data_IF_700120021781
#
_entry.id   IF_700120021781
#
_cell.length_a   1.000
_cell.length_b   1.000
_cell.length_c   1.000
_cell.angle_alpha   90.00
_cell.angle_beta   90.00
_cell.angle_gamma   90.00
#
_symmetry.space_group_name_H-M   'P 1'
#
loop_
_entity.id
_entity.type
_entity.pdbx_description
1 polymer ?
#
# COMPACT_ATOMS: atom_id res chain seq x y z
N UNK A 1 57.73 -81.17 -47.21
CA UNK A 1 58.94 -80.06 -47.19
C UNK A 1 57.38 -78.63 -47.33
N UNK A 2 56.70 -78.19 -46.73
CA UNK A 2 56.68 -76.86 -47.16
C UNK A 2 56.91 -75.41 -46.80
N UNK A 3 57.52 -74.51 -47.44
CA UNK A 3 57.77 -73.40 -47.56
C UNK A 3 56.89 -72.68 -47.27
N UNK A 4 57.27 -71.80 -46.08
CA UNK A 4 56.67 -70.92 -45.35
C UNK A 4 57.18 -69.33 -46.57
N UNK A 5 55.77 -68.74 -46.82
CA UNK A 5 55.78 -67.15 -47.62
C UNK A 5 56.47 -66.33 -47.11
N UNK A 6 57.28 -65.22 -47.98
CA UNK A 6 57.86 -63.91 -47.50
C UNK A 6 56.91 -63.39 -46.58
N UNK A 7 57.29 -62.60 -45.44
CA UNK A 7 56.29 -61.14 -45.42
C UNK A 7 56.26 -60.09 -46.35
N UNK A 8 55.02 -59.45 -46.09
CA UNK A 8 54.43 -58.34 -47.05
C UNK A 8 55.85 -56.95 -46.84
N UNK A 9 55.16 -55.82 -47.79
CA UNK A 9 56.15 -55.07 -48.20
C UNK A 9 55.73 -54.07 -46.98
N UNK A 10 56.76 -52.87 -47.15
CA UNK A 10 56.37 -51.47 -45.69
C UNK A 10 55.32 -51.14 -45.98
N UNK A 11 54.61 -50.69 -45.46
CA UNK A 11 53.56 -49.34 -45.69
C UNK A 11 54.44 -48.15 -46.09
N UNK A 12 53.67 -47.49 -46.96
CA UNK A 12 53.99 -45.80 -47.51
C UNK A 12 53.92 -45.20 -46.55
N UNK A 13 55.12 -44.00 -46.47
CA UNK A 13 55.12 -42.77 -45.53
C UNK A 13 54.20 -42.07 -46.09
N UNK A 14 53.15 -41.43 -44.43
CA UNK A 14 52.16 -40.31 -44.59
C UNK A 14 52.42 -39.46 -45.32
N UNK A 15 51.66 -38.41 -45.81
CA UNK A 15 51.86 -37.18 -46.54
C UNK A 15 52.20 -36.08 -45.85
N UNK A 16 53.13 -35.05 -46.25
CA UNK A 16 53.51 -33.85 -45.39
C UNK A 16 52.05 -33.17 -45.25
N UNK A 17 52.13 -32.67 -43.86
CA UNK A 17 50.88 -31.75 -43.78
C UNK A 17 50.82 -30.39 -44.71
N UNK A 18 49.51 -29.57 -44.35
CA UNK A 18 49.44 -28.62 -45.35
C UNK A 18 49.69 -27.40 -44.57
N UNK A 19 50.57 -26.69 -45.45
CA UNK A 19 50.91 -24.55 -45.07
C UNK A 19 49.68 -24.28 -44.23
N UNK A 20 49.94 -23.44 -43.22
CA UNK A 20 48.89 -22.75 -42.33
C UNK A 20 48.30 -21.26 -42.63
N UNK A 21 47.45 -21.29 -42.92
CA UNK A 21 46.55 -20.06 -43.21
C UNK A 21 47.31 -18.76 -42.72
N UNK A 22 47.16 -17.63 -43.98
CA UNK A 22 47.53 -16.43 -44.01
C UNK A 22 47.05 -15.82 -42.48
N UNK A 23 47.96 -14.94 -42.42
CA UNK A 23 47.58 -13.99 -41.28
C UNK A 23 46.67 -12.60 -41.52
N UNK A 24 45.82 -12.21 -40.25
CA UNK A 24 44.75 -11.15 -40.52
C UNK A 24 45.36 -10.04 -41.17
N UNK A 25 44.54 -9.30 -41.44
CA UNK A 25 44.82 -7.90 -41.79
C UNK A 25 45.05 -7.51 -40.31
N UNK A 26 45.65 -5.93 -40.46
CA UNK A 26 45.18 -5.07 -39.28
C UNK A 26 44.44 -4.14 -39.26
N UNK A 27 43.63 -3.57 -37.95
CA UNK A 27 42.62 -3.09 -37.83
C UNK A 27 42.81 -1.79 -38.36
N UNK A 28 41.53 -0.63 -38.70
CA UNK A 28 41.71 0.47 -39.52
C UNK A 28 41.53 1.54 -38.24
N UNK A 29 42.71 2.43 -38.35
CA UNK A 29 42.87 3.14 -37.37
C UNK A 29 41.39 4.35 -37.22
N UNK A 30 41.31 4.62 -35.70
CA UNK A 30 39.81 4.69 -35.11
C UNK A 30 40.20 6.54 -35.98
N UNK A 31 38.73 6.66 -36.02
CA UNK A 31 38.16 8.18 -36.68
C UNK A 31 38.86 9.34 -35.39
N UNK A 32 39.16 10.17 -35.62
CA UNK A 32 39.35 11.44 -34.49
C UNK A 32 38.31 11.65 -33.31
N UNK A 33 38.59 11.98 -32.47
CA UNK A 33 37.52 12.55 -31.51
C UNK A 33 36.70 13.94 -32.37
N UNK A 34 35.21 13.60 -32.13
CA UNK A 34 34.49 14.65 -32.23
C UNK A 34 34.29 15.55 -31.34
N UNK A 35 34.90 17.16 -32.03
CA UNK A 35 35.29 18.22 -31.26
C UNK A 35 33.86 18.87 -30.15
N UNK A 36 34.65 19.38 -29.02
CA UNK A 36 33.37 19.60 -27.95
C UNK A 36 32.28 20.51 -28.03
N UNK A 37 31.57 20.27 -27.76
CA UNK A 37 29.70 21.00 -27.56
C UNK A 37 29.72 21.96 -26.96
N UNK A 38 29.32 22.89 -27.64
CA UNK A 38 29.93 24.68 -26.80
C UNK A 38 28.68 24.43 -25.69
N UNK A 39 29.08 25.15 -24.81
CA UNK A 39 28.67 25.55 -23.10
C UNK A 39 27.40 25.66 -23.43
N UNK A 40 26.43 24.83 -22.26
CA UNK A 40 25.07 24.86 -22.42
C UNK A 40 24.97 26.40 -21.89
N UNK A 41 23.58 26.99 -22.21
CA UNK A 41 23.21 28.71 -21.67
C UNK A 41 23.22 28.41 -20.11
N UNK A 42 23.36 29.22 -19.46
CA UNK A 42 23.16 29.30 -17.85
C UNK A 42 21.62 29.06 -17.07
N UNK A 43 21.90 28.40 -16.72
CA UNK A 43 20.50 27.65 -15.59
C UNK A 43 19.23 28.98 -15.70
N UNK A 44 18.20 28.95 -16.44
CA UNK A 44 17.15 29.55 -15.53
C UNK A 44 17.30 29.89 -13.75
N UNK A 45 16.77 31.22 -13.44
CA UNK A 45 17.02 31.17 -12.24
C UNK A 45 15.66 30.75 -11.45
N UNK A 46 16.16 29.83 -10.25
CA UNK A 46 14.91 29.27 -9.29
C UNK A 46 14.03 29.86 -9.08
N UNK A 47 12.87 29.53 -9.55
CA UNK A 47 12.11 29.82 -9.34
C UNK A 47 11.61 30.32 -7.89
N UNK A 48 10.67 31.31 -7.90
CA UNK A 48 10.27 31.87 -6.58
C UNK A 48 9.71 30.84 -5.75
N UNK A 49 9.89 30.63 -4.49
CA UNK A 49 9.25 29.60 -3.92
C UNK A 49 7.79 30.00 -3.22
N UNK A 50 7.43 28.66 -3.69
CA UNK A 50 5.80 28.86 -3.62
C UNK A 50 4.90 29.46 -2.14
N UNK A 51 3.90 30.26 -2.52
CA UNK A 51 3.53 30.49 -1.24
C UNK A 51 3.35 29.39 -0.24
N UNK A 52 3.40 30.03 1.37
CA UNK A 52 2.86 29.00 2.18
C UNK A 52 1.16 28.18 1.74
N UNK A 53 1.22 27.08 1.62
CA UNK A 53 -0.01 26.58 1.63
C UNK A 53 -1.25 26.74 2.57
N UNK A 54 -2.33 27.41 2.42
CA UNK A 54 -3.76 27.57 3.31
C UNK A 54 -3.33 26.99 4.57
N UNK A 55 -3.53 27.65 5.86
CA UNK A 55 -4.03 27.12 6.94
C UNK A 55 -5.23 25.60 6.79
N UNK A 56 -4.14 24.95 7.60
CA UNK A 56 -5.19 23.72 7.97
C UNK A 56 -6.41 23.89 8.68
N UNK A 57 -7.28 23.24 8.54
CA UNK A 57 -8.66 23.31 9.06
C UNK A 57 -8.29 23.02 10.79
N UNK A 58 -9.41 24.11 11.72
CA UNK A 58 -9.00 23.82 12.98
C UNK A 58 -8.95 22.79 13.16
N UNK A 59 -8.35 22.07 14.57
CA UNK A 59 -8.06 21.09 15.04
C UNK A 59 -9.20 20.80 15.95
N UNK A 60 -9.74 20.10 16.22
CA UNK A 60 -10.97 19.12 17.31
C UNK A 60 -11.13 20.02 18.77
N UNK A 61 -12.01 20.36 18.84
CA UNK A 61 -12.12 20.88 20.50
C UNK A 61 -11.11 20.20 21.09
N UNK A 62 -9.88 21.50 21.83
CA UNK A 62 -9.02 21.16 22.65
C UNK A 62 -10.26 21.17 23.58
N UNK A 63 -9.79 19.51 24.88
CA UNK A 63 -9.72 18.85 26.18
C UNK A 63 -9.75 20.20 27.13
N UNK A 64 -10.26 20.95 27.90
CA UNK A 64 -10.10 21.32 28.79
C UNK A 64 -9.60 21.10 30.32
N UNK A 65 -8.38 20.56 29.81
CA UNK A 65 -7.37 20.37 31.18
C UNK A 65 -6.99 21.08 32.02
N UNK A 66 -7.88 21.51 33.32
CA UNK A 66 -7.60 22.73 33.71
C UNK A 66 -6.40 22.37 34.87
N UNK A 67 -5.05 22.21 34.19
CA UNK A 67 -4.12 22.80 35.26
C UNK A 67 -3.19 21.03 35.71
N UNK A 68 -2.11 21.27 35.27
CA UNK A 68 -0.76 21.85 35.86
C UNK A 68 0.41 21.02 35.10
N UNK A 69 1.74 21.94 35.40
CA UNK A 69 2.88 21.85 34.26
C UNK A 69 3.86 20.28 34.77
N UNK A 70 3.92 19.37 34.06
CA UNK A 70 5.22 18.98 34.05
C UNK A 70 6.25 18.77 35.17
N UNK A 71 6.21 17.38 35.28
CA UNK A 71 7.27 16.66 35.48
C UNK A 71 6.99 15.44 36.28
N UNK A 72 7.22 14.08 35.97
CA UNK A 72 7.27 12.78 36.34
C UNK A 72 6.72 11.84 35.60
N UNK A 73 7.54 10.94 35.36
CA UNK A 73 7.84 9.70 34.52
C UNK A 73 6.38 8.68 35.13
N UNK A 74 4.90 8.20 34.64
CA UNK A 74 4.18 7.37 35.28
C UNK A 74 2.73 8.03 34.92
N UNK A 75 1.65 7.68 35.33
CA UNK A 75 0.53 8.24 35.48
C UNK A 75 -0.20 8.88 36.47
N UNK A 76 0.47 10.21 36.16
CA UNK A 76 0.11 10.89 37.89
C UNK A 76 -1.42 11.17 38.45
N UNK A 77 -1.67 10.07 38.72
CA UNK A 77 -2.69 9.72 39.88
C UNK A 77 -2.30 9.49 41.20
N UNK A 78 -2.03 10.64 41.86
CA UNK A 78 -1.55 10.61 43.55
C UNK A 78 -2.42 10.11 44.26
N UNK A 79 -2.75 8.74 44.36
CA UNK A 79 -3.87 7.81 45.11
C UNK A 79 -3.70 8.02 46.59
N UNK A 80 -3.00 9.25 47.06
CA UNK A 80 -2.97 9.37 48.80
C UNK A 80 -2.72 10.92 48.91
N UNK A 81 -3.38 12.02 48.91
CA UNK A 81 -3.74 13.08 49.45
C UNK A 81 -4.51 12.26 51.29
N UNK A 82 -3.04 12.83 52.21
CA UNK A 82 -3.25 12.69 53.50
C UNK A 82 -3.58 13.82 54.02
N UNK A 83 -5.49 14.56 53.73
CA UNK A 83 -5.52 15.85 55.05
C UNK A 83 -7.04 15.06 55.06
N UNK A 84 -7.23 14.96 55.98
CA UNK A 84 -8.12 14.83 57.24
C UNK A 84 -9.66 15.05 56.49
N UNK A 85 -10.64 13.84 56.60
CA UNK A 85 -11.76 13.72 56.10
C UNK A 85 -12.37 12.24 55.85
N UNK A 86 -12.67 11.82 56.82
CA UNK A 86 -12.74 10.05 56.56
C UNK A 86 -14.27 9.66 55.57
N UNK A 87 -15.46 11.07 55.43
CA UNK A 87 -15.75 10.40 54.42
C UNK A 87 -15.65 10.86 53.12
N UNK A 88 -14.77 11.63 52.57
CA UNK A 88 -14.60 12.07 51.37
C UNK A 88 -13.19 11.44 51.11
N UNK A 89 -12.71 10.96 51.67
CA UNK A 89 -11.87 10.00 50.61
C UNK A 89 -12.39 8.77 50.02
N UNK A 90 -13.07 8.39 50.70
CA UNK A 90 -13.78 6.99 50.31
C UNK A 90 -14.79 7.55 49.03
N UNK A 91 -15.50 8.87 49.26
CA UNK A 91 -16.37 9.06 47.90
C UNK A 91 -15.15 9.56 46.85
N UNK A 92 -14.51 9.82 46.74
CA UNK A 92 -13.21 10.41 45.97
C UNK A 92 -12.12 9.18 45.63
N UNK A 93 -12.35 8.07 46.07
CA UNK A 93 -12.04 7.20 45.58
C UNK A 93 -13.08 6.10 44.88
N UNK A 94 -13.76 6.18 45.03
CA UNK A 94 -15.62 5.71 44.25
C UNK A 94 -15.78 6.63 43.38
N UNK A 95 -15.82 7.99 43.42
CA UNK A 95 -15.64 8.27 42.19
C UNK A 95 -14.68 8.46 41.17
N UNK A 96 -13.29 8.06 41.68
CA UNK A 96 -12.12 7.46 41.12
C UNK A 96 -12.44 6.35 39.84
N UNK A 97 -12.84 5.52 40.47
CA UNK A 97 -13.15 3.71 40.45
C UNK A 97 -13.92 4.42 38.99
N UNK A 98 -15.15 4.90 39.17
CA UNK A 98 -16.01 5.52 38.63
C UNK A 98 -15.92 5.82 37.42
N UNK A 99 -14.77 7.17 37.26
CA UNK A 99 -14.33 7.61 35.99
C UNK A 99 -13.38 6.60 35.13
N UNK A 100 -12.57 5.66 36.05
CA UNK A 100 -11.78 4.89 34.98
C UNK A 100 -12.62 3.96 34.56
N UNK A 101 -13.94 3.32 34.94
CA UNK A 101 -14.83 2.09 34.15
C UNK A 101 -15.61 3.18 33.29
N UNK A 102 -15.84 4.81 33.34
CA UNK A 102 -16.27 5.62 32.09
C UNK A 102 -15.08 5.38 31.23
N UNK A 103 -14.36 5.36 31.53
CA UNK A 103 -12.76 5.58 30.48
C UNK A 103 -12.81 4.78 29.75
N UNK A 104 -12.87 3.40 30.40
CA UNK A 104 -12.67 2.24 29.59
C UNK A 104 -13.90 2.00 29.17
N UNK A 105 -15.18 1.78 29.44
CA UNK A 105 -16.16 1.79 28.80
C UNK A 105 -16.54 2.67 27.35
N UNK A 106 -16.01 3.84 27.40
CA UNK A 106 -16.44 4.94 26.34
C UNK A 106 -15.92 5.22 25.34
N UNK A 107 -16.17 4.57 24.18
CA UNK A 107 -15.28 4.40 22.97
C UNK A 107 -15.72 5.72 22.24
N UNK A 108 -14.79 6.80 22.59
CA UNK A 108 -14.85 8.08 21.57
C UNK A 108 -14.28 7.83 20.37
N UNK A 109 -13.98 7.24 19.59
CA UNK A 109 -12.88 6.92 18.25
C UNK A 109 -12.12 8.03 18.37
N UNK A 110 -11.05 7.97 19.68
CA UNK A 110 -10.06 8.73 19.26
C UNK A 110 -8.28 7.59 19.30
N UNK A 111 -7.58 8.03 19.26
CA UNK A 111 -6.45 7.01 19.27
C UNK A 111 -6.32 6.60 20.86
N UNK A 112 -6.79 6.97 21.69
CA UNK A 112 -6.44 6.88 23.04
C UNK A 112 -7.32 5.82 23.94
N UNK A 113 -8.79 6.42 23.10
CA UNK A 113 -10.45 5.58 23.35
C UNK A 113 -10.88 5.17 21.84
N UNK A 114 -10.05 3.95 20.87
CA UNK A 114 -10.82 3.96 19.64
C UNK A 114 -12.30 3.12 19.92
N UNK A 115 -12.77 3.34 18.76
CA UNK A 115 -14.02 2.19 19.33
C UNK A 115 -13.78 1.44 18.20
N UNK A 116 -14.81 0.16 18.30
CA UNK A 116 -14.29 -1.43 17.87
C UNK A 116 -15.07 -0.99 16.42
N UNK A 117 -15.75 -0.37 16.04
CA UNK A 117 -16.10 -0.10 14.23
C UNK A 117 -16.81 1.27 14.31
N UNK A 118 -17.05 1.77 13.37
CA UNK A 118 -17.49 3.15 13.04
C UNK A 118 -19.23 2.74 13.62
N UNK A 119 -19.82 1.88 13.02
CA UNK A 119 -20.77 1.40 13.72
C UNK A 119 -21.50 1.66 14.89
N UNK A 120 -20.10 1.04 15.94
CA UNK A 120 -20.28 1.34 17.25
C UNK A 120 -19.92 2.42 17.31
N UNK A 121 -19.53 3.13 16.98
CA UNK A 121 -18.93 4.66 17.23
C UNK A 121 -20.58 5.37 17.14
N UNK A 122 -21.07 5.30 16.26
CA UNK A 122 -22.49 5.69 15.61
C UNK A 122 -23.35 5.05 16.69
N UNK A 123 -23.65 4.25 17.30
CA UNK A 123 -24.47 3.83 18.30
C UNK A 123 -24.45 4.65 19.81
N UNK A 124 -23.15 4.63 19.81
CA UNK A 124 -22.95 5.40 20.97
C UNK A 124 -23.26 6.77 21.24
N UNK A 125 -22.83 7.25 19.91
CA UNK A 125 -22.75 8.86 19.65
C UNK A 125 -23.31 9.41 18.57
N UNK A 126 -24.76 9.08 18.15
CA UNK A 126 -25.49 9.49 16.73
C UNK A 126 -25.03 11.07 16.42
N UNK A 127 -24.58 12.06 17.29
CA UNK A 127 -24.19 13.46 17.27
C UNK A 127 -23.16 13.49 16.62
N UNK A 128 -22.29 12.45 16.44
CA UNK A 128 -20.74 12.70 15.77
C UNK A 128 -20.93 12.40 14.45
N UNK A 129 -20.44 13.42 13.61
CA UNK A 129 -20.18 13.95 12.09
C UNK A 129 -19.26 12.82 11.64
N UNK A 130 -19.67 12.62 10.01
CA UNK A 130 -18.82 11.78 9.34
C UNK A 130 -17.33 12.31 9.19
N UNK A 131 -16.49 11.66 9.38
CA UNK A 131 -14.77 11.98 9.52
C UNK A 131 -13.89 10.80 9.82
N UNK A 132 -12.85 11.24 10.34
CA UNK A 132 -11.60 10.20 10.76
C UNK A 132 -11.44 9.99 12.19
N UNK A 133 -11.48 8.60 12.50
CA UNK A 133 -11.87 7.99 13.63
C UNK A 133 -10.69 7.11 13.91
N UNK A 134 -9.95 6.64 15.24
CA UNK A 134 -9.70 6.02 15.18
C UNK A 134 -10.90 4.39 15.93
N UNK A 135 -10.08 3.26 15.09
CA UNK A 135 -10.85 1.78 15.23
C UNK A 135 -10.16 1.07 15.91
N UNK A 136 -10.75 0.44 16.79
CA UNK A 136 -10.28 -1.52 17.24
C UNK A 136 -10.93 -2.44 16.97
N UNK A 137 -11.11 -3.11 15.82
CA UNK A 137 -11.86 -4.09 15.64
C UNK A 137 -11.36 -5.35 16.43
N UNK A 138 -9.97 -6.03 16.41
CA UNK A 138 -9.61 -7.13 17.47
C UNK A 138 -9.56 -6.70 18.91
N UNK A 139 -9.81 -5.38 19.78
CA UNK A 139 -9.92 -5.03 20.72
C UNK A 139 -7.95 -5.62 21.45
N UNK A 140 -8.44 -5.17 22.64
CA UNK A 140 -6.98 -5.45 23.52
C UNK A 140 -5.88 -4.35 23.29
N UNK A 141 -5.13 -4.40 22.79
CA UNK A 141 -3.87 -3.41 22.77
C UNK A 141 -4.42 -1.93 21.77
N UNK A 142 -4.74 -1.12 22.16
CA UNK A 142 -4.66 0.34 20.86
C UNK A 142 -3.94 0.47 20.54
N UNK A 143 -2.37 0.34 20.97
CA UNK A 143 -1.45 0.55 20.20
C UNK A 143 -1.41 0.13 18.29
N UNK A 144 -1.91 -1.21 18.48
CA UNK A 144 -2.54 -1.32 16.91
C UNK A 144 -3.73 -0.87 16.23
N UNK A 145 -4.49 -0.04 16.63
CA UNK A 145 -5.51 0.32 16.19
C UNK A 145 -5.52 1.26 14.88
N UNK A 146 -6.46 1.17 13.94
CA UNK A 146 -6.52 1.74 12.68
C UNK A 146 -7.28 2.78 12.34
N UNK A 147 -6.73 3.91 11.58
CA UNK A 147 -7.07 5.14 11.37
C UNK A 147 -7.75 5.50 10.52
N UNK A 148 -9.40 5.11 10.49
CA UNK A 148 -10.16 5.00 9.44
C UNK A 148 -11.15 6.04 8.98
N UNK A 149 -11.77 6.10 8.05
CA UNK A 149 -12.69 7.20 7.87
C UNK A 149 -13.96 6.60 8.17
N UNK A 150 -14.87 6.72 9.02
CA UNK A 150 -16.56 6.85 9.16
C UNK A 150 -17.44 8.07 8.41
N UNK A 151 -18.29 6.82 7.76
CA UNK A 151 -19.29 7.38 6.92
C UNK A 151 -20.70 6.81 7.61
N UNK A 152 -20.85 7.57 8.26
CA UNK A 152 -22.35 7.48 9.11
C UNK A 152 -23.66 7.95 8.68
N UNK A 153 -23.55 8.19 7.02
CA UNK A 153 -24.51 8.47 6.15
C UNK A 153 -24.89 7.01 5.68
N UNK A 154 -24.10 5.89 5.16
CA UNK A 154 -23.89 4.75 5.07
C UNK A 154 -23.23 3.62 6.14
N UNK A 155 -23.23 3.94 6.84
CA UNK A 155 -22.59 2.96 7.92
C UNK A 155 -21.58 2.46 7.42
N UNK A 156 -20.56 3.14 7.12
CA UNK A 156 -19.51 2.06 6.60
C UNK A 156 -18.35 2.66 7.27
N UNK A 157 -16.83 1.68 7.55
CA UNK A 157 -15.86 2.08 8.08
C UNK A 157 -14.57 1.65 6.71
N UNK A 158 -14.65 2.83 6.23
CA UNK A 158 -13.26 3.54 5.42
C UNK A 158 -11.97 3.04 5.68
N UNK A 159 -11.37 1.74 4.88
CA UNK A 159 -9.93 1.72 5.60
C UNK A 159 -9.03 2.01 4.58
N UNK A 160 -8.05 2.77 4.20
CA UNK A 160 -7.21 3.03 3.13
C UNK A 160 -6.21 2.68 2.71
N UNK A 161 -5.50 2.34 1.77
CA UNK A 161 -4.31 1.96 1.23
C UNK A 161 -3.03 2.79 2.45
N UNK A 162 -2.14 2.09 2.22
CA UNK A 162 -0.68 2.50 2.41
C UNK A 162 -0.28 3.44 1.55
N UNK A 163 -0.30 2.85 0.36
CA UNK A 163 0.10 3.08 -0.66
C UNK A 163 -0.82 3.42 -1.97
N UNK A 164 -1.41 5.02 -1.87
CA UNK A 164 -2.51 5.08 -2.71
C UNK A 164 -2.22 4.83 -3.83
N UNK A 165 -0.87 4.95 -4.19
CA UNK A 165 -0.66 5.05 -6.16
C UNK A 165 0.63 3.91 -6.35
N UNK A 166 0.62 3.32 -7.21
CA UNK A 166 1.35 2.13 -7.66
C UNK A 166 1.51 2.73 -8.97
N UNK A 167 3.09 2.79 -9.32
CA UNK A 167 3.54 3.50 -10.88
C UNK A 167 4.41 2.75 -11.05
N UNK A 168 4.74 2.11 -12.09
CA UNK A 168 6.16 0.80 -12.83
C UNK A 168 6.06 1.42 -14.04
N UNK A 169 6.99 2.20 -14.69
CA UNK A 169 7.34 2.89 -15.94
C UNK A 169 7.65 1.97 -16.41
N UNK A 170 7.98 0.70 -16.00
CA UNK A 170 8.99 -0.20 -17.01
C UNK A 170 8.02 -1.55 -17.23
N UNK A 171 6.52 -1.61 -16.48
CA UNK A 171 5.88 -2.63 -16.85
C UNK A 171 5.69 -2.95 -17.44
N UNK A 172 5.72 -4.90 -17.73
CA UNK A 172 5.48 -5.76 -18.24
C UNK A 172 4.41 -6.01 -18.45
N UNK A 173 3.71 -6.69 -19.92
CA UNK A 173 2.53 -6.99 -20.08
C UNK A 173 2.74 -8.87 -18.90
N UNK A 174 1.59 -8.71 -18.06
CA UNK A 174 1.56 -10.27 -17.63
C UNK A 174 2.22 -10.25 -15.67
N UNK A 175 2.73 -9.10 -16.02
CA UNK A 175 3.17 -8.72 -14.38
C UNK A 175 2.28 -8.23 -13.11
N UNK A 176 2.79 -8.74 -12.11
CA UNK A 176 2.22 -8.32 -10.70
C UNK A 176 2.88 -6.96 -10.40
N UNK A 177 2.25 -6.19 -9.84
CA UNK A 177 2.64 -4.56 -9.61
C UNK A 177 2.78 -4.07 -7.75
N UNK A 178 1.60 -5.06 -7.34
CA UNK A 178 1.44 -4.77 -6.26
C UNK A 178 2.33 -6.17 -5.65
N UNK A 179 3.12 -5.64 -3.91
CA UNK A 179 3.50 -7.17 -3.37
C UNK A 179 2.05 -7.43 -2.34
N UNK A 180 2.07 -8.58 -1.89
CA UNK A 180 1.22 -9.68 -1.30
C UNK A 180 1.18 -8.15 0.01
N UNK A 181 0.24 -8.01 0.91
CA UNK A 181 0.25 -6.89 2.21
C UNK A 181 -0.02 -7.98 3.08
N UNK A 182 0.47 -8.36 3.88
CA UNK A 182 0.57 -9.26 5.28
C UNK A 182 -0.91 -8.94 5.73
N UNK A 183 -1.70 -9.89 5.80
CA UNK A 183 -3.08 -10.11 6.48
C UNK A 183 -2.71 -9.18 7.84
N UNK A 184 -3.17 -8.00 7.58
CA UNK A 184 -4.07 -7.20 8.50
C UNK A 184 -4.79 -7.96 9.00
N UNK A 185 -4.26 -8.73 10.34
CA UNK A 185 -5.40 -9.10 11.93
C UNK A 185 -6.43 -8.29 11.81
N UNK A 186 -6.57 -6.89 12.38
CA UNK A 186 -7.77 -5.98 12.11
C UNK A 186 -8.34 -6.12 10.60
N UNK A 187 -8.02 -6.31 9.70
CA UNK A 187 -9.21 -6.76 8.84
C UNK A 187 -10.07 -7.85 8.63
N UNK A 188 -9.29 -8.61 9.65
CA UNK A 188 -10.24 -9.91 9.81
C UNK A 188 -11.34 -9.98 10.46
N UNK A 189 -11.43 -9.31 11.52
CA UNK A 189 -12.43 -8.33 12.00
C UNK A 189 -13.47 -7.83 11.57
N UNK A 190 -12.76 -7.14 10.92
CA UNK A 190 -13.46 -6.28 10.20
C UNK A 190 -15.04 -6.83 9.31
N UNK A 191 -13.87 -7.65 8.79
CA UNK A 191 -15.07 -8.85 7.94
C UNK A 191 -15.97 -8.79 9.01
N UNK A 192 -15.61 -10.10 9.79
CA UNK A 192 -16.61 -10.54 10.64
C UNK A 192 -17.62 -9.03 11.30
N UNK A 193 -17.44 -8.06 11.15
CA UNK A 193 -18.22 -6.80 11.74
C UNK A 193 -18.99 -6.17 10.81
N UNK A 194 -18.75 -6.35 9.83
CA UNK A 194 -19.45 -6.03 8.31
C UNK A 194 -20.59 -7.50 7.63
N UNK A 195 -21.23 -6.19 6.81
CA UNK A 195 -22.78 -7.57 5.95
C UNK A 195 -21.98 -7.64 4.46
N UNK A 196 -21.35 -6.26 4.43
CA UNK A 196 -20.95 -6.03 3.02
C UNK A 196 -19.22 -5.30 2.76
N UNK A 197 -18.43 -5.64 1.69
CA UNK A 197 -17.24 -5.15 1.35
C UNK A 197 -17.77 -4.29 0.03
N UNK A 198 -17.25 -3.34 -0.03
CA UNK A 198 -17.22 -2.23 -1.52
C UNK A 198 -15.87 -1.73 -1.44
N UNK A 199 -15.09 -1.91 -2.81
CA UNK A 199 -13.24 -1.34 -3.09
C UNK A 199 -14.03 -1.17 -4.66
N UNK A 200 -13.38 0.11 -4.70
CA UNK A 200 -13.00 0.70 -5.79
C UNK A 200 -11.61 1.11 -6.43
N UNK A 201 -11.11 0.14 -7.53
CA UNK A 201 -9.63 0.16 -8.11
C UNK A 201 -10.07 1.34 -8.78
N UNK A 202 -9.50 2.04 -9.19
CA UNK A 202 -8.99 3.04 -10.61
C UNK A 202 -7.47 2.35 -11.40
N UNK A 203 -7.83 1.98 -12.80
CA UNK A 203 -6.43 1.73 -13.40
C UNK A 203 -6.44 2.46 -14.44
N UNK A 204 -4.82 3.72 -14.44
CA UNK A 204 -4.56 4.72 -15.47
C UNK A 204 -3.87 4.21 -16.47
N UNK A 205 -4.09 4.66 -17.68
CA UNK A 205 -3.88 3.46 -19.02
C UNK A 205 -3.32 4.63 -20.04
N UNK A 206 -2.33 4.21 -20.85
CA UNK A 206 -1.87 4.89 -21.89
C UNK A 206 -1.58 3.60 -22.59
N UNK A 207 -2.66 3.83 -24.21
CA UNK A 207 -2.18 2.82 -25.15
C UNK A 207 -2.13 1.40 -24.12
N UNK A 208 -3.08 1.15 -23.35
CA UNK A 208 -3.16 0.04 -22.55
C UNK A 208 -4.43 -0.36 -22.19
N UNK A 209 -4.87 -1.51 -22.49
CA UNK A 209 -6.50 -1.87 -22.50
C UNK A 209 -6.95 -2.63 -20.86
N UNK A 210 -8.00 -1.89 -20.68
CA UNK A 210 -7.93 -2.41 -19.34
C UNK A 210 -9.37 -3.86 -18.86
N UNK A 211 -10.57 -3.54 -19.66
CA UNK A 211 -11.66 -4.01 -19.29
C UNK A 211 -12.35 -4.23 -21.01
N UNK A 212 -12.13 -5.77 -20.62
CA UNK A 212 -13.38 -6.05 -22.24
C UNK A 212 -13.76 -7.25 -22.05
N UNK A 213 -15.52 -7.46 -22.05
CA UNK A 213 -16.19 -8.60 -21.34
C UNK A 213 -16.00 -9.76 -21.77
N UNK A 214 -15.21 -10.04 -22.96
CA UNK A 214 -14.76 -11.44 -24.19
C UNK A 214 -13.05 -11.45 -24.79
N UNK A 215 -12.40 -10.30 -23.53
CA UNK A 215 -11.36 -10.07 -23.95
C UNK A 215 -10.26 -9.53 -23.16
N UNK A 216 -8.84 -9.18 -23.56
CA UNK A 216 -7.72 -9.15 -22.52
C UNK A 216 -8.25 -8.29 -21.58
N UNK A 217 -8.36 -8.75 -20.02
CA UNK A 217 -8.61 -7.64 -19.11
C UNK A 217 -7.23 -7.68 -18.11
N UNK A 218 -7.21 -6.93 -17.18
CA UNK A 218 -6.06 -6.64 -16.42
C UNK A 218 -6.63 -7.63 -15.25
N UNK A 219 -5.75 -8.21 -14.61
CA UNK A 219 -6.30 -9.17 -13.48
C UNK A 219 -5.56 -8.40 -12.17
N UNK A 220 -7.19 -8.65 -11.18
CA UNK A 220 -6.80 -8.91 -9.66
C UNK A 220 -6.97 -9.57 -9.28
N UNK A 221 -6.35 -10.02 -8.02
CA UNK A 221 -6.07 -10.47 -7.08
C UNK A 221 -6.65 -10.41 -5.83
N UNK A 222 -7.79 -10.86 -5.25
CA UNK A 222 -8.47 -10.47 -4.25
C UNK A 222 -7.77 -11.70 -2.72
N UNK A 223 -7.91 -11.04 -1.73
CA UNK A 223 -6.84 -11.40 -0.43
C UNK A 223 -7.05 -13.06 0.20
N UNK A 224 -8.06 -13.64 -1.16
CA UNK A 224 -7.90 -14.98 -0.86
C UNK A 224 -7.55 -15.45 -1.85
N UNK A 225 -6.87 -14.64 -2.46
CA UNK A 225 -5.65 -15.92 -3.49
C UNK A 225 -6.47 -15.77 -5.10
N UNK A 226 -7.84 -15.14 -4.64
CA UNK A 226 -8.99 -15.65 -5.73
C UNK A 226 -8.41 -14.66 -7.01
N UNK A 227 -8.77 -14.90 -8.78
CA UNK A 227 -8.24 -14.22 -9.46
C UNK A 227 -10.01 -13.40 -9.62
N UNK A 228 -10.21 -11.85 -9.40
CA UNK A 228 -10.59 -11.37 -10.40
C UNK A 228 -10.86 -11.15 -11.93
N UNK A 229 -12.03 -11.32 -12.31
CA UNK A 229 -12.17 -11.76 -13.87
C UNK A 229 -12.97 -11.36 -14.30
N UNK A 230 -13.48 -11.62 -15.72
CA UNK A 230 -14.51 -11.52 -16.55
C UNK A 230 -15.75 -12.41 -16.43
N UNK A 231 -15.46 -13.75 -15.42
CA UNK A 231 -16.18 -14.27 -15.17
C UNK A 231 -17.09 -14.25 -14.22
N UNK A 232 -18.45 -14.39 -14.49
CA UNK A 232 -19.98 -14.26 -13.72
C UNK A 232 -19.53 -13.94 -11.87
N UNK A 233 -18.96 -14.80 -11.62
CA UNK A 233 -18.83 -14.99 -10.52
C UNK A 233 -18.09 -14.01 -9.24
N UNK A 234 -16.87 -13.48 -10.22
CA UNK A 234 -16.10 -12.43 -9.24
C UNK A 234 -15.65 -11.11 -10.48
N UNK A 235 -17.39 -10.89 -11.82
CA UNK A 235 -16.97 -9.80 -12.52
C UNK A 235 -17.05 -8.52 -11.24
N UNK A 236 -16.36 -7.71 -11.64
CA UNK A 236 -16.37 -6.18 -11.31
C UNK A 236 -17.57 -5.63 -11.86
N UNK A 237 -17.85 -4.34 -11.01
CA UNK A 237 -19.43 -3.63 -12.25
C UNK A 237 -17.86 -2.41 -12.63
N UNK A 238 -18.75 -1.85 -13.58
CA UNK A 238 -17.45 -1.31 -14.39
C UNK A 238 -17.67 0.10 -14.39
N UNK A 239 -17.68 1.16 -13.38
CA UNK A 239 -17.89 2.34 -13.50
C UNK A 239 -17.94 3.69 -14.76
N UNK A 240 -16.50 3.22 -15.29
CA UNK A 240 -16.03 3.90 -16.42
C UNK A 240 -14.92 2.78 -16.88
N UNK A 241 -14.75 3.29 -17.92
CA UNK A 241 -13.80 2.63 -19.24
C UNK A 241 -13.74 2.88 -20.35
N UNK A 242 -12.45 4.29 -20.26
CA UNK A 242 -11.97 5.19 -21.30
C UNK A 242 -10.66 4.37 -22.04
N UNK A 243 -10.18 3.35 -21.23
CA UNK A 243 -8.86 2.23 -21.21
C UNK A 243 -9.15 1.58 -23.15
N UNK A 244 -10.50 2.05 -23.72
CA UNK A 244 -10.08 1.17 -24.79
C UNK A 244 -9.96 2.04 -26.10
N UNK A 245 -9.45 3.43 -25.56
CA UNK A 245 -9.07 4.07 -26.70
C UNK A 245 -7.66 4.23 -26.70
N UNK A 246 -7.14 4.01 -28.22
CA UNK A 246 -5.43 3.71 -28.23
C UNK A 246 -4.96 5.46 -29.43
N UNK A 247 -5.66 6.09 -28.26
CA UNK A 247 -5.45 7.50 -29.09
C UNK A 247 -3.66 8.26 -28.60
N UNK A 248 -2.98 7.52 -27.64
CA UNK A 248 -1.54 8.37 -27.16
C UNK A 248 -1.70 9.53 -25.95
N UNK A 249 -2.97 9.23 -25.52
CA UNK A 249 -3.50 9.90 -24.46
C UNK A 249 -3.50 9.03 -22.93
N UNK A 250 -3.61 9.62 -21.94
CA UNK A 250 -3.89 8.84 -20.84
C UNK A 250 -5.38 9.04 -20.44
N UNK A 251 -5.81 7.80 -19.81
CA UNK A 251 -7.08 7.30 -19.94
C UNK A 251 -7.32 6.69 -18.47
N UNK A 252 -8.53 6.66 -17.77
CA UNK A 252 -8.39 5.45 -16.72
C UNK A 252 -10.42 4.63 -17.01
N UNK A 253 -9.82 3.52 -16.40
CA UNK A 253 -11.01 2.66 -16.43
C UNK A 253 -11.02 2.69 -14.94
N UNK A 254 -12.21 2.48 -14.15
CA UNK A 254 -12.98 2.37 -12.50
C UNK A 254 -13.84 1.30 -12.52
N UNK A 255 -13.17 0.44 -11.73
CA UNK A 255 -13.96 -0.65 -11.61
C UNK A 255 -14.34 -0.60 -9.59
N UNK A 256 -15.71 -1.30 -9.70
CA UNK A 256 -16.07 -1.74 -8.49
C UNK A 256 -16.71 -3.16 -8.15
N UNK A 257 -15.87 -3.51 -6.85
CA UNK A 257 -16.13 -4.92 -6.41
C UNK A 257 -16.95 -4.58 -5.04
N UNK A 258 -18.48 -5.54 -5.24
CA UNK A 258 -19.06 -5.62 -4.10
C UNK A 258 -19.36 -6.62 -3.75
N UNK A 259 -19.19 -7.52 -2.14
CA UNK A 259 -19.39 -8.78 -1.85
C UNK A 259 -20.17 -8.38 -0.60
N UNK A 260 -20.65 -9.51 0.23
CA UNK A 260 -21.64 -10.03 1.14
C UNK A 260 -20.58 -11.22 1.57
#
# INVERSE_FOLDING_TARGET
MERTGPSGPKGVVGHQGMPGPQGYSGEEGMIGPQGDHGNHGERGRVGEEGLPGDAGPPGPPGEQIHGSQLQNKGPGFRLYSTKEGESSAELNYLRGLGNVIYFYKSQHGTRLSPARSCRELYLEHPDYPSGNYWIDPNEGCVSDAEHVYCDFEIGASCVFPKNKEVKDPNARPFQWMSERISDAETMRYLRLLSRSVSQNITYNCYNSRAWEDEGRTIKLQGDNEMELTSFEKTKPVVLKNECKAADNKWHQTVLEFNTT
#
